data_IF_136475891438
#
_entry.id   IF_136475891438
#
_cell.length_a   1.000
_cell.length_b   1.000
_cell.length_c   1.000
_cell.angle_alpha   90.00
_cell.angle_beta   90.00
_cell.angle_gamma   90.00
#
_symmetry.space_group_name_H-M   'P 1'
#
loop_
_entity.id
_entity.type
_entity.pdbx_description
1 polymer ?
#
# COMPACT_ATOMS: atom_id res chain seq x y z
N UNK A 1 7.89 -10.32 16.55
CA UNK A 1 7.47 -9.51 17.48
C UNK A 1 8.52 -7.43 16.89
N UNK A 2 7.64 -6.89 17.22
CA UNK A 2 8.23 -5.56 16.84
C UNK A 2 9.05 -5.20 17.69
N UNK A 3 9.72 -5.59 18.67
CA UNK A 3 11.05 -5.00 19.78
C UNK A 3 12.33 -5.04 18.97
N UNK A 4 12.72 -6.40 18.09
CA UNK A 4 13.85 -6.03 17.56
C UNK A 4 14.40 -5.06 16.37
N UNK A 5 12.85 -4.70 15.70
CA UNK A 5 13.23 -3.78 15.01
C UNK A 5 13.46 -2.40 15.15
N UNK A 6 12.83 -2.04 16.16
CA UNK A 6 12.80 -0.88 17.09
C UNK A 6 14.54 -0.77 17.95
N UNK A 7 14.98 -2.20 18.52
CA UNK A 7 16.71 -2.17 18.69
C UNK A 7 17.72 -1.67 17.48
N UNK A 8 16.87 -2.75 16.23
CA UNK A 8 17.81 -2.58 15.60
C UNK A 8 17.94 -0.89 15.01
N UNK A 9 16.72 0.04 14.80
CA UNK A 9 16.83 1.11 14.75
C UNK A 9 17.92 2.19 15.63
N UNK A 10 17.27 1.34 16.74
CA UNK A 10 18.65 2.22 18.17
C UNK A 10 19.43 2.25 17.23
N UNK A 11 20.20 0.96 17.24
CA UNK A 11 21.49 0.46 16.88
C UNK A 11 22.09 1.55 15.46
N UNK A 12 21.22 1.72 14.38
CA UNK A 12 21.58 1.96 13.26
C UNK A 12 21.65 3.80 13.72
N UNK A 13 20.95 4.34 14.50
CA UNK A 13 21.02 5.61 15.16
C UNK A 13 22.51 5.93 15.63
N UNK A 14 22.94 5.00 16.60
CA UNK A 14 23.59 5.21 17.36
C UNK A 14 25.26 4.79 16.35
N UNK A 15 25.38 4.50 14.99
CA UNK A 15 26.19 4.22 14.14
C UNK A 15 26.14 4.93 13.14
N UNK A 16 25.91 6.52 12.98
CA UNK A 16 25.49 7.21 11.52
C UNK A 16 26.63 7.46 11.47
N UNK A 17 27.32 7.77 12.50
CA UNK A 17 28.96 8.82 12.18
C UNK A 17 30.00 7.38 11.87
N UNK A 18 29.86 5.96 12.51
CA UNK A 18 30.95 5.12 11.74
C UNK A 18 31.26 4.81 10.49
N UNK A 19 32.13 4.63 9.97
CA UNK A 19 32.20 4.06 8.63
C UNK A 19 32.37 2.75 8.16
N UNK A 20 31.90 1.95 9.31
CA UNK A 20 31.99 0.41 9.29
C UNK A 20 30.89 0.19 8.47
N UNK A 21 31.53 -0.96 7.49
CA UNK A 21 30.75 -1.43 6.52
C UNK A 21 29.87 -2.64 6.96
N UNK A 22 31.16 -4.13 7.61
CA UNK A 22 30.54 -4.73 8.30
C UNK A 22 30.99 -4.84 9.47
N UNK A 23 29.84 -5.42 10.20
CA UNK A 23 29.49 -5.58 11.76
C UNK A 23 29.25 -7.06 12.30
N UNK A 24 30.03 -7.62 13.01
CA UNK A 24 29.94 -8.79 13.73
C UNK A 24 28.38 -8.94 13.85
N UNK A 25 27.59 -10.25 14.02
CA UNK A 25 26.56 -10.93 14.20
C UNK A 25 25.97 -10.51 15.93
N UNK A 26 26.54 -10.67 16.74
CA UNK A 26 26.24 -10.59 17.59
C UNK A 26 26.28 -9.20 18.35
N UNK A 27 26.92 -7.72 17.50
CA UNK A 27 26.75 -6.58 17.75
C UNK A 27 25.52 -6.05 17.26
N UNK A 28 24.29 -6.81 16.67
CA UNK A 28 22.86 -6.25 15.79
C UNK A 28 21.77 -7.53 16.20
N UNK A 29 20.83 -6.48 16.18
CA UNK A 29 19.55 -7.90 16.07
C UNK A 29 19.16 -8.18 14.44
N UNK A 30 19.61 -9.78 14.74
CA UNK A 30 19.72 -10.78 13.41
C UNK A 30 18.36 -10.83 13.28
N UNK A 31 18.09 -11.78 14.72
CA UNK A 31 16.46 -13.00 14.74
C UNK A 31 15.69 -11.46 14.85
N UNK A 32 14.58 -12.01 13.75
CA UNK A 32 13.26 -11.14 13.53
C UNK A 32 13.33 -10.05 12.90
N UNK A 33 14.52 -9.57 12.62
CA UNK A 33 14.76 -8.38 11.85
C UNK A 33 14.87 -9.15 10.32
N UNK A 34 16.21 -9.60 10.18
CA UNK A 34 16.66 -10.58 8.81
C UNK A 34 15.31 -11.68 8.57
N UNK A 35 14.48 -11.37 7.28
CA UNK A 35 13.52 -12.32 6.69
C UNK A 35 14.65 -13.85 6.26
N UNK A 36 14.54 -14.95 6.09
CA UNK A 36 15.47 -15.65 5.43
C UNK A 36 15.74 -15.98 4.25
N UNK A 37 14.85 -15.29 3.18
CA UNK A 37 15.07 -14.78 1.85
C UNK A 37 15.96 -13.87 2.13
N UNK A 38 16.45 -13.10 3.03
CA UNK A 38 17.69 -12.03 2.70
C UNK A 38 18.90 -11.71 3.49
N UNK A 39 18.77 -13.21 4.09
CA UNK A 39 19.97 -13.73 5.19
C UNK A 39 20.99 -13.29 4.43
N UNK A 40 21.22 -14.33 3.21
CA UNK A 40 22.36 -14.65 2.13
C UNK A 40 22.65 -13.12 1.78
N UNK A 41 22.09 -12.04 1.51
CA UNK A 41 22.31 -10.59 0.86
C UNK A 41 22.84 -9.82 2.17
N UNK A 42 22.66 -10.14 3.39
CA UNK A 42 22.87 -9.15 4.58
C UNK A 42 24.35 -10.03 5.26
N UNK A 43 24.35 -11.57 5.66
CA UNK A 43 25.46 -11.90 6.27
C UNK A 43 26.34 -12.56 5.33
N UNK A 44 27.50 -12.14 5.43
CA UNK A 44 28.07 -12.85 4.34
C UNK A 44 29.09 -14.58 4.51
N UNK A 45 29.52 -15.07 3.73
CA UNK A 45 30.18 -16.48 4.52
C UNK A 45 31.01 -16.50 5.58
N UNK A 46 31.42 -15.51 6.34
CA UNK A 46 32.21 -15.30 7.54
C UNK A 46 31.33 -15.16 8.16
N UNK A 47 30.19 -15.20 8.36
CA UNK A 47 29.01 -14.78 9.46
C UNK A 47 29.21 -12.72 9.81
N UNK A 48 29.88 -12.10 9.09
CA UNK A 48 29.48 -10.90 9.52
C UNK A 48 28.42 -10.07 8.52
N UNK A 49 27.85 -9.20 8.95
CA UNK A 49 26.97 -8.57 8.97
C UNK A 49 27.20 -7.34 7.87
N UNK A 50 26.89 -7.27 6.90
CA UNK A 50 26.56 -6.44 5.76
C UNK A 50 25.75 -4.85 6.23
N UNK A 51 26.48 -3.53 6.63
CA UNK A 51 25.99 -2.59 7.55
C UNK A 51 24.79 -2.32 6.46
N UNK A 52 25.08 -1.95 4.88
CA UNK A 52 24.11 -1.32 4.11
C UNK A 52 23.10 -1.87 3.78
N UNK A 53 22.96 -3.67 3.67
CA UNK A 53 22.34 -4.50 3.39
C UNK A 53 21.10 -4.62 4.67
N UNK A 54 21.69 -4.45 5.43
CA UNK A 54 21.25 -4.80 7.13
C UNK A 54 20.36 -3.42 7.46
N UNK A 55 20.50 -2.48 7.03
CA UNK A 55 20.09 -1.15 7.15
C UNK A 55 18.90 -1.08 6.10
N UNK A 56 18.85 -1.55 5.05
CA UNK A 56 17.91 -1.69 4.07
C UNK A 56 16.95 -2.65 4.56
N UNK A 57 17.19 -3.64 5.30
CA UNK A 57 16.63 -4.83 5.89
C UNK A 57 15.26 -3.98 6.73
N UNK A 58 16.30 -3.64 7.81
CA UNK A 58 15.37 -2.92 8.59
C UNK A 58 14.54 -1.78 8.60
N UNK A 59 14.86 -0.68 7.23
CA UNK A 59 13.92 -0.27 6.96
C UNK A 59 12.78 -0.41 6.41
N UNK A 60 13.05 -1.39 5.46
CA UNK A 60 11.76 -2.09 5.23
C UNK A 60 10.75 -2.68 6.23
N UNK A 61 11.83 -3.82 6.96
CA UNK A 61 11.01 -4.03 8.04
C UNK A 61 10.28 -3.27 8.97
N UNK A 62 10.61 -1.71 8.96
CA UNK A 62 9.75 -0.49 9.64
C UNK A 62 8.85 -0.20 8.46
N UNK A 63 8.86 -0.22 7.70
CA UNK A 63 7.92 0.22 6.62
C UNK A 63 6.42 -0.93 6.82
N UNK A 64 6.85 -1.90 6.68
CA UNK A 64 5.76 -2.90 6.68
C UNK A 64 5.46 -2.87 7.82
N UNK A 65 5.99 -2.78 9.58
CA UNK A 65 5.39 -2.57 10.52
C UNK A 65 4.31 -1.33 10.61
N UNK A 66 5.37 -0.17 10.16
CA UNK A 66 4.27 1.26 10.19
C UNK A 66 3.03 0.66 9.16
N UNK A 67 3.19 0.11 7.91
CA UNK A 67 1.50 -0.32 7.10
C UNK A 67 0.70 -0.57 7.92
N UNK A 68 1.24 -2.15 8.83
CA UNK A 68 0.21 -2.27 9.76
C UNK A 68 -0.06 -2.27 11.02
N UNK A 69 0.55 -1.20 11.24
CA UNK A 69 0.55 -0.03 12.77
C UNK A 69 0.64 -1.13 13.84
N UNK A 70 1.31 -1.81 13.63
CA UNK A 70 2.56 -2.41 14.76
C UNK A 70 3.35 -1.60 15.34
N UNK A 71 4.16 -1.09 14.87
CA UNK A 71 4.74 0.46 14.68
C UNK A 71 3.89 2.06 14.64
N UNK A 72 3.80 2.71 15.21
CA UNK A 72 3.33 3.56 14.99
C UNK A 72 4.29 5.53 15.09
N UNK A 73 4.00 5.98 14.62
CA UNK A 73 4.64 7.70 14.71
C UNK A 73 3.66 8.54 15.42
N UNK A 74 4.63 8.90 16.33
CA UNK A 74 3.64 9.94 17.11
C UNK A 74 3.47 11.50 16.85
N UNK A 75 1.98 11.96 16.55
CA UNK A 75 2.33 13.30 15.79
C UNK A 75 1.90 12.93 14.46
N UNK A 76 1.73 11.69 13.23
CA UNK A 76 1.97 11.31 11.99
C UNK A 76 -0.17 10.96 12.39
N UNK A 77 -0.72 11.87 11.20
CA UNK A 77 -2.06 11.57 11.09
C UNK A 77 -2.68 9.81 10.77
N UNK A 78 -1.58 9.41 9.16
CA UNK A 78 -2.04 7.93 8.47
C UNK A 78 -0.96 6.66 8.94
N UNK A 79 -0.37 7.34 10.01
CA UNK A 79 0.72 6.22 10.64
C UNK A 79 0.54 6.22 12.16
N UNK A 80 -1.02 6.95 13.13
CA UNK A 80 -1.11 7.23 14.38
C UNK A 80 -1.31 5.92 14.91
N UNK A 81 -1.08 5.64 16.27
CA UNK A 81 -1.85 4.93 17.10
C UNK A 81 -2.73 4.36 16.71
N UNK A 82 -3.02 3.05 16.16
CA UNK A 82 -4.73 2.58 16.15
C UNK A 82 -5.18 2.58 17.21
N UNK A 83 -4.97 2.26 18.58
CA UNK A 83 -5.73 2.75 19.14
C UNK A 83 -6.85 3.77 19.90
N UNK A 84 -6.18 4.92 19.41
CA UNK A 84 -7.19 5.99 19.61
C UNK A 84 -7.64 6.11 18.52
N UNK A 85 -7.92 5.35 17.45
CA UNK A 85 -9.18 5.27 16.55
C UNK A 85 -10.06 4.33 16.99
N UNK A 86 -10.13 3.88 18.18
CA UNK A 86 -10.73 3.33 19.14
C UNK A 86 -11.73 3.62 20.23
N UNK A 87 -13.00 3.62 20.50
CA UNK A 87 -13.70 4.10 21.97
C UNK A 87 -13.18 3.55 22.86
N UNK A 88 -12.43 4.53 24.17
CA UNK A 88 -12.06 4.05 24.79
C UNK A 88 -12.96 3.99 26.21
N UNK A 89 -14.26 4.07 26.02
CA UNK A 89 -14.87 3.76 27.07
C UNK A 89 -15.69 2.66 26.65
N UNK A 90 -15.62 1.78 25.96
CA UNK A 90 -15.43 -0.12 25.01
C UNK A 90 -16.00 -0.86 26.19
N UNK A 91 -14.84 -0.94 27.38
CA UNK A 91 -15.51 -1.53 28.54
C UNK A 91 -16.56 -1.38 28.99
N UNK A 92 -16.44 -0.14 29.36
CA UNK A 92 -17.78 0.29 30.31
C UNK A 92 -19.11 0.60 29.18
N UNK A 93 -19.37 0.31 28.24
CA UNK A 93 -20.33 1.19 27.31
C UNK A 93 -20.84 -0.38 26.31
N UNK A 94 -20.22 -1.08 26.67
CA UNK A 94 -20.11 -2.79 25.32
C UNK A 94 -21.82 -2.85 25.16
N UNK A 95 -22.37 -2.92 26.28
CA UNK A 95 -23.67 -3.48 25.67
C UNK A 95 -24.32 -2.78 24.80
N UNK A 96 -23.99 -1.32 25.41
CA UNK A 96 -24.71 -0.12 24.40
C UNK A 96 -24.19 -0.09 23.12
N UNK A 97 -22.91 -0.43 22.82
CA UNK A 97 -22.55 -0.26 21.25
C UNK A 97 -22.98 -1.34 20.96
N UNK A 98 -23.37 -2.24 21.02
CA UNK A 98 -23.57 -4.15 20.52
C UNK A 98 -24.52 -3.84 20.52
N UNK A 99 -26.19 -3.31 21.29
CA UNK A 99 -26.89 -2.76 20.90
C UNK A 99 -27.34 -2.03 19.32
N UNK A 100 -26.49 -0.78 19.89
CA UNK A 100 -26.63 0.24 18.23
C UNK A 100 -26.33 -0.03 17.32
N UNK A 101 -25.11 -1.30 17.43
CA UNK A 101 -24.91 -1.94 16.66
C UNK A 101 -26.05 -3.58 15.74
N UNK A 102 -26.97 -3.52 16.29
CA UNK A 102 -27.73 -4.56 16.09
C UNK A 102 -26.82 -6.07 16.38
N UNK A 103 -25.90 -5.96 17.12
CA UNK A 103 -24.84 -6.94 17.53
C UNK A 103 -25.04 -7.82 19.28
N UNK A 104 -25.23 -9.09 19.03
CA UNK A 104 -25.39 -9.94 20.11
C UNK A 104 -24.14 -9.74 20.99
N UNK A 105 -23.27 -9.80 22.42
CA UNK A 105 -23.05 -10.01 23.45
C UNK A 105 -21.83 -11.09 23.08
N UNK A 106 -23.00 -12.03 22.64
CA UNK A 106 -22.36 -13.79 22.51
C UNK A 106 -21.64 -13.85 21.37
N UNK A 107 -20.31 -14.17 20.89
CA UNK A 107 -19.58 -14.25 20.16
C UNK A 107 -19.79 -15.84 19.36
N UNK A 108 -20.52 -16.67 20.62
CA UNK A 108 -20.93 -18.08 20.17
C UNK A 108 -21.90 -18.19 19.08
N UNK A 109 -23.28 -17.26 19.61
CA UNK A 109 -24.62 -17.34 19.23
C UNK A 109 -24.38 -16.22 17.58
N UNK A 110 -23.45 -15.14 17.87
CA UNK A 110 -23.26 -14.82 16.57
C UNK A 110 -22.15 -15.55 15.76
N UNK A 111 -21.41 -16.10 15.77
CA UNK A 111 -20.57 -16.84 15.01
C UNK A 111 -21.26 -17.80 14.39
N UNK A 112 -22.24 -18.71 15.26
CA UNK A 112 -23.22 -20.10 14.81
C UNK A 112 -24.30 -19.40 13.40
N UNK A 113 -24.87 -18.37 14.27
CA UNK A 113 -25.28 -17.29 13.12
C UNK A 113 -25.37 -17.34 11.82
N UNK A 114 -24.22 -16.19 11.87
CA UNK A 114 -23.49 -16.12 10.40
C UNK A 114 -23.05 -17.40 9.75
N UNK A 115 -22.50 -18.85 10.43
CA UNK A 115 -22.46 -19.86 9.66
C UNK A 115 -23.89 -20.36 9.00
N UNK A 116 -25.09 -20.59 9.80
CA UNK A 116 -26.19 -21.04 9.33
C UNK A 116 -26.48 -20.14 8.36
N UNK A 117 -26.55 -18.70 8.34
CA UNK A 117 -26.81 -17.64 7.22
C UNK A 117 -25.84 -18.38 5.66
N UNK A 118 -24.43 -18.24 5.94
CA UNK A 118 -23.44 -18.29 4.64
C UNK A 118 -24.15 -20.08 4.18
N UNK A 119 -24.07 -21.28 5.63
CA UNK A 119 -24.93 -22.45 4.42
C UNK A 119 -26.11 -22.37 4.01
N UNK A 120 -27.10 -21.85 4.14
CA UNK A 120 -28.35 -21.25 3.60
C UNK A 120 -27.88 -20.82 2.22
N UNK A 121 -27.17 -19.88 2.53
CA UNK A 121 -27.10 -19.00 1.12
C UNK A 121 -26.38 -19.74 0.08
N UNK A 122 -24.84 -20.46 0.85
CA UNK A 122 -24.67 -21.55 -0.32
C UNK A 122 -25.68 -22.59 -0.87
N UNK A 123 -26.33 -23.40 -0.32
CA UNK A 123 -27.63 -24.33 -0.49
C UNK A 123 -28.06 -23.32 -1.34
N UNK A 124 -28.78 -22.24 -1.53
CA UNK A 124 -29.62 -21.23 -2.25
C UNK A 124 -29.36 -20.86 -3.32
N UNK A 125 -27.50 -20.54 -3.66
CA UNK A 125 -26.88 -20.56 -4.64
C UNK A 125 -26.72 -21.78 -5.63
N UNK A 126 -25.87 -22.72 -5.19
CA UNK A 126 -26.36 -23.65 -5.77
C UNK A 126 -27.42 -24.29 -6.52
N UNK A 127 -28.63 -24.55 -5.80
CA UNK A 127 -30.14 -24.13 -6.47
C UNK A 127 -30.39 -23.51 -7.23
N UNK A 128 -29.70 -22.25 -7.38
CA UNK A 128 -30.14 -21.26 -8.34
C UNK A 128 -29.55 -21.10 -9.53
N UNK A 129 -27.97 -21.40 -8.87
CA UNK A 129 -26.87 -21.58 -10.27
C UNK A 129 -27.66 -22.10 -11.78
N UNK A 130 -28.25 -23.37 -11.73
CA UNK A 130 -29.04 -23.64 -13.45
C UNK A 130 -30.01 -22.65 -13.71
N UNK A 131 -30.33 -21.32 -12.99
CA UNK A 131 -31.19 -20.82 -13.78
C UNK A 131 -30.77 -19.04 -13.67
N UNK A 132 -29.61 -19.04 -12.97
CA UNK A 132 -29.16 -17.79 -12.63
C UNK A 132 -28.50 -17.24 -14.13
N UNK A 133 -29.01 -16.19 -15.27
CA UNK A 133 -28.39 -16.01 -15.89
C UNK A 133 -27.02 -14.97 -16.01
N UNK A 134 -27.14 -14.41 -15.04
CA UNK A 134 -25.94 -13.60 -14.36
C UNK A 134 -24.74 -14.35 -14.29
N UNK A 135 -24.78 -15.66 -13.64
CA UNK A 135 -23.61 -16.65 -13.76
C UNK A 135 -23.61 -17.91 -14.48
N UNK A 136 -22.61 -18.10 -15.36
CA UNK A 136 -21.55 -19.28 -16.24
C UNK A 136 -20.86 -19.89 -15.51
N UNK A 137 -21.02 -21.29 -15.27
CA UNK A 137 -20.05 -22.00 -15.14
C UNK A 137 -19.45 -22.33 -16.92
N UNK A 138 -18.09 -22.25 -16.61
CA UNK A 138 -17.32 -22.60 -18.12
C UNK A 138 -16.50 -23.79 -18.06
N UNK A 139 -16.31 -24.37 -19.03
CA UNK A 139 -15.94 -24.80 -19.06
C UNK A 139 -14.60 -25.63 -18.68
N UNK A 140 -14.00 -24.57 -19.89
CA UNK A 140 -12.28 -24.36 -19.80
C UNK A 140 -12.08 -23.10 -19.78
N UNK A 141 -10.78 -23.07 -19.67
CA UNK A 141 -9.69 -21.70 -18.79
C UNK A 141 -9.56 -21.92 -17.49
N UNK A 142 -8.69 -20.93 -16.61
CA UNK A 142 -8.32 -21.18 -15.63
C UNK A 142 -9.40 -20.42 -14.95
N UNK A 143 -10.25 -19.59 -15.14
CA UNK A 143 -11.84 -19.10 -14.34
C UNK A 143 -13.00 -20.26 -14.50
N UNK A 144 -13.39 -21.06 -14.00
CA UNK A 144 -14.48 -21.75 -14.86
C UNK A 144 -16.14 -20.67 -14.05
N UNK A 145 -15.78 -19.58 -13.26
CA UNK A 145 -16.96 -19.50 -13.20
C UNK A 145 -16.85 -18.03 -13.66
N UNK A 146 -17.97 -17.45 -14.29
CA UNK A 146 -18.01 -15.97 -15.14
C UNK A 146 -19.24 -15.13 -14.82
N UNK A 147 -19.29 -14.03 -14.37
CA UNK A 147 -20.17 -13.19 -13.70
C UNK A 147 -20.68 -12.46 -14.22
N UNK A 148 -22.03 -12.34 -14.74
CA UNK A 148 -22.26 -11.16 -15.47
C UNK A 148 -22.20 -9.40 -14.82
N UNK A 149 -21.37 -8.66 -15.97
CA UNK A 149 -20.94 -7.04 -15.23
C UNK A 149 -22.48 -6.65 -14.68
N UNK A 150 -21.98 -5.66 -14.00
CA UNK A 150 -22.92 -4.86 -13.22
C UNK A 150 -23.68 -4.09 -14.28
N UNK A 151 -24.96 -3.67 -14.37
CA UNK A 151 -25.26 -2.74 -15.37
C UNK A 151 -24.66 -1.37 -14.26
N UNK A 152 -24.14 -1.06 -15.58
CA UNK A 152 -23.70 0.95 -15.28
C UNK A 152 -24.46 1.46 -14.70
N UNK A 153 -24.49 2.11 -13.33
CA UNK A 153 -25.33 2.96 -13.00
C UNK A 153 -25.59 4.31 -14.20
N UNK A 154 -26.93 4.97 -13.91
CA UNK A 154 -27.27 6.14 -14.69
C UNK A 154 -26.45 7.16 -14.07
N UNK A 155 -26.52 7.96 -14.86
CA UNK A 155 -25.41 8.55 -14.56
C UNK A 155 -25.58 9.90 -13.86
N UNK A 156 -25.05 10.41 -12.79
CA UNK A 156 -25.52 11.27 -12.09
C UNK A 156 -25.87 12.72 -12.36
N UNK A 157 -27.00 13.14 -11.87
CA UNK A 157 -27.54 14.68 -12.24
C UNK A 157 -26.34 15.45 -11.86
N UNK A 158 -26.30 16.11 -13.31
CA UNK A 158 -24.99 17.61 -13.45
C UNK A 158 -23.57 16.72 -13.96
N UNK A 159 -23.58 15.91 -13.98
CA UNK A 159 -22.62 15.13 -14.12
C UNK A 159 -22.14 15.93 -15.71
N UNK A 160 -22.65 15.60 -16.79
CA UNK A 160 -22.63 16.30 -17.74
C UNK A 160 -22.44 17.96 -17.73
N UNK A 161 -23.29 18.98 -17.12
CA UNK A 161 -22.57 20.12 -16.83
C UNK A 161 -21.54 20.45 -16.21
N UNK A 162 -21.29 19.93 -15.23
CA UNK A 162 -19.90 19.69 -14.55
C UNK A 162 -18.64 19.69 -15.55
N UNK A 163 -19.03 18.13 -17.15
CA UNK A 163 -18.33 18.09 -17.53
C UNK A 163 -17.93 19.15 -18.66
N UNK A 164 -19.13 20.12 -18.95
CA UNK A 164 -19.25 21.00 -19.98
C UNK A 164 -18.66 22.20 -19.62
N UNK A 165 -18.78 22.58 -17.70
CA UNK A 165 -17.93 23.85 -17.28
C UNK A 165 -16.55 23.41 -17.33
N UNK A 166 -15.94 22.22 -17.28
CA UNK A 166 -14.98 21.82 -16.73
C UNK A 166 -13.93 22.24 -18.15
N UNK A 167 -14.57 21.52 -19.37
CA UNK A 167 -14.26 21.30 -20.50
C UNK A 167 -14.19 23.37 -21.54
N UNK A 168 -15.50 24.17 -20.45
CA UNK A 168 -15.21 25.26 -21.07
C UNK A 168 -14.01 26.39 -20.27
N UNK A 169 -13.40 25.58 -19.05
CA UNK A 169 -12.87 26.40 -18.32
C UNK A 169 -11.06 26.01 -18.37
N UNK A 170 -11.23 24.71 -19.28
CA UNK A 170 -9.78 23.97 -19.38
C UNK A 170 -10.16 23.28 -20.87
N UNK A 171 -9.88 24.19 -21.67
CA UNK A 171 -10.40 23.59 -22.98
C UNK A 171 -9.02 22.32 -23.73
N UNK A 172 -8.86 20.98 -23.41
CA UNK A 172 -7.83 20.18 -24.41
C UNK A 172 -6.62 20.70 -23.61
N UNK A 173 -6.34 20.62 -22.94
CA UNK A 173 -5.03 21.18 -21.84
C UNK A 173 -4.48 19.36 -21.93
N UNK A 174 -3.31 19.40 -22.77
CA UNK A 174 -2.79 17.69 -22.26
C UNK A 174 -2.58 17.64 -20.97
N UNK A 175 -2.55 16.42 -20.68
CA UNK A 175 -2.69 16.00 -19.41
C UNK A 175 -0.51 16.10 -19.37
N UNK A 176 0.00 15.87 -20.26
CA UNK A 176 1.22 16.24 -20.25
C UNK A 176 1.96 17.75 -19.77
N UNK A 177 0.72 18.58 -20.66
CA UNK A 177 1.54 20.12 -20.26
C UNK A 177 0.70 20.40 -19.06
N UNK A 178 -0.17 20.25 -18.41
CA UNK A 178 -0.60 20.37 -17.33
C UNK A 178 0.78 19.86 -16.24
N UNK A 179 1.06 18.60 -16.52
CA UNK A 179 2.04 17.96 -15.53
C UNK A 179 4.06 18.90 -15.65
N UNK A 180 3.88 18.78 -17.41
CA UNK A 180 4.92 20.13 -17.17
C UNK A 180 5.02 21.90 -16.46
N UNK A 181 3.61 22.22 -16.95
CA UNK A 181 3.95 23.64 -16.41
C UNK A 181 3.45 23.63 -14.58
N UNK A 182 2.84 22.44 -13.91
CA UNK A 182 3.14 22.13 -12.64
C UNK A 182 4.37 21.62 -12.19
N UNK A 183 5.56 21.39 -12.93
CA UNK A 183 6.75 20.80 -12.68
C UNK A 183 7.45 22.63 -12.52
N UNK A 184 7.65 23.18 -13.51
CA UNK A 184 7.56 24.39 -13.93
C UNK A 184 7.68 25.23 -12.60
N UNK A 185 6.60 25.57 -12.19
CA UNK A 185 5.65 26.01 -10.92
C UNK A 185 6.02 25.88 -9.94
N UNK A 186 6.21 24.43 -9.57
CA UNK A 186 6.58 24.07 -7.97
C UNK A 186 7.70 23.48 -8.09
N UNK A 187 8.45 23.59 -9.14
CA UNK A 187 10.14 23.06 -9.25
C UNK A 187 10.33 21.59 -8.82
N UNK A 188 9.42 20.69 -8.86
CA UNK A 188 8.95 19.30 -8.26
C UNK A 188 10.41 18.28 -8.99
N UNK A 189 10.27 18.84 -10.31
CA UNK A 189 11.81 18.19 -10.55
C UNK A 189 13.18 18.21 -10.12
N UNK A 190 13.11 19.35 -9.07
CA UNK A 190 14.48 19.30 -8.35
C UNK A 190 14.45 18.24 -7.07
N UNK A 191 13.37 18.08 -6.90
CA UNK A 191 13.13 16.79 -5.41
C UNK A 191 13.92 15.59 -5.89
N UNK A 192 14.15 15.30 -7.24
CA UNK A 192 14.58 14.06 -7.41
C UNK A 192 15.96 13.87 -7.77
N UNK A 193 16.75 12.90 -6.82
CA UNK A 193 17.89 13.05 -6.71
C UNK A 193 18.69 11.86 -7.20
N UNK A 194 19.65 12.07 -7.41
CA UNK A 194 20.68 11.08 -7.73
C UNK A 194 20.90 10.05 -7.12
N UNK A 195 20.87 8.82 -7.23
CA UNK A 195 21.37 7.81 -6.16
C UNK A 195 23.38 7.64 -6.85
N UNK A 196 23.47 7.97 -7.98
CA UNK A 196 25.14 7.84 -8.22
C UNK A 196 25.71 9.27 -8.03
N UNK A 197 26.95 9.18 -7.80
CA UNK A 197 28.20 9.33 -7.55
C UNK A 197 28.70 10.93 -8.81
N UNK A 198 27.57 11.14 -9.89
CA UNK A 198 27.65 11.64 -11.45
C UNK A 198 26.25 11.83 -11.51
N UNK A 199 25.80 13.09 -12.29
CA UNK A 199 24.95 13.28 -13.71
C UNK A 199 25.81 13.07 -14.70
N UNK A 200 25.30 12.48 -15.33
CA UNK A 200 26.15 12.72 -16.89
C UNK A 200 25.46 13.18 -18.12
N UNK A 201 24.05 13.74 -17.86
CA UNK A 201 22.95 13.93 -18.51
C UNK A 201 22.69 15.80 -18.27
N UNK A 202 22.97 16.24 -19.28
CA UNK A 202 22.34 17.54 -18.83
C UNK A 202 20.89 17.88 -18.30
N UNK A 203 20.48 18.87 -17.28
CA UNK A 203 19.66 18.80 -16.90
C UNK A 203 18.30 18.88 -17.49
N UNK A 204 18.06 19.93 -18.67
CA UNK A 204 17.28 19.61 -19.65
C UNK A 204 16.96 18.12 -19.83
N UNK A 205 17.69 17.50 -20.33
CA UNK A 205 17.16 15.99 -20.73
C UNK A 205 16.73 15.35 -19.82
N UNK A 206 17.05 15.19 -18.32
CA UNK A 206 16.89 14.67 -17.09
C UNK A 206 15.65 15.06 -17.43
N UNK A 207 15.18 16.35 -17.09
CA UNK A 207 13.94 16.89 -16.77
C UNK A 207 12.84 16.65 -18.10
N UNK A 208 12.60 16.22 -18.54
CA UNK A 208 11.80 16.26 -19.93
C UNK A 208 12.26 14.83 -19.88
N UNK A 209 12.91 13.75 -19.54
CA UNK A 209 13.24 12.40 -19.20
C UNK A 209 12.06 12.07 -17.96
N UNK A 210 12.09 12.29 -17.05
CA UNK A 210 11.39 12.65 -15.72
C UNK A 210 9.99 13.10 -16.12
N UNK A 211 9.65 14.04 -16.79
CA UNK A 211 8.14 14.07 -17.42
C UNK A 211 7.85 13.11 -17.79
N UNK A 212 8.18 12.90 -18.38
CA UNK A 212 7.97 11.71 -19.86
C UNK A 212 7.70 10.09 -18.68
N UNK A 213 8.75 10.03 -17.86
CA UNK A 213 8.72 9.12 -17.20
C UNK A 213 7.43 8.77 -15.92
N UNK A 214 7.20 10.03 -15.73
CA UNK A 214 5.81 10.46 -14.47
C UNK A 214 4.65 10.05 -14.89
N UNK A 215 4.40 10.54 -15.96
CA UNK A 215 3.45 10.78 -17.20
C UNK A 215 2.97 9.13 -17.40
N UNK A 216 3.94 8.14 -17.77
CA UNK A 216 3.81 6.87 -18.53
C UNK A 216 3.62 6.36 -16.84
N UNK A 217 4.34 6.42 -16.13
CA UNK A 217 3.77 5.39 -14.70
C UNK A 217 2.73 5.56 -14.31
N UNK A 218 2.80 7.09 -13.79
CA UNK A 218 1.60 7.94 -13.63
C UNK A 218 -0.35 7.69 -14.17
N UNK A 219 -0.12 7.48 -15.61
CA UNK A 219 -1.37 6.92 -16.17
C UNK A 219 -1.80 5.54 -16.80
N UNK A 220 -0.32 4.66 -16.35
CA UNK A 220 -0.41 3.63 -16.52
C UNK A 220 -0.20 3.21 -18.07
N UNK A 221 0.06 4.18 -19.05
CA UNK A 221 0.06 3.97 -20.35
C UNK A 221 1.93 3.16 -20.79
N UNK A 222 2.73 3.46 -19.61
CA UNK A 222 3.91 2.55 -19.08
C UNK A 222 5.09 3.25 -20.48
N UNK A 223 6.04 2.95 -20.03
CA UNK A 223 7.33 3.56 -20.61
C UNK A 223 7.50 3.63 -22.31
N UNK A 224 7.23 2.40 -22.68
CA UNK A 224 7.84 2.10 -23.64
C UNK A 224 6.44 2.86 -25.02
N UNK A 225 5.53 2.96 -24.65
CA UNK A 225 4.42 4.10 -25.46
C UNK A 225 4.81 5.52 -25.21
N UNK A 226 5.59 5.82 -24.35
CA UNK A 226 5.75 7.38 -24.59
C UNK A 226 6.86 7.33 -25.33
N UNK A 227 7.79 6.66 -25.33
CA UNK A 227 9.37 6.47 -26.00
C UNK A 227 9.68 6.94 -27.57
#
# INVERSE_FOLDING_TARGET
MWRPVLAALDWIRSKVDDGCRYVPPHAVPVDEVIPARWRSSVIDEEGRVNRISYELCVLAQLRDRIRSKEIWVVGADRYRNPDDDLPKDFDARREAYYTGLNLTADARAFSSAIREELAQELLLLNANIPRNDKVRLLWRGENRISLTPFKPLPEPRGLASIKTEIGQRWPMTGLLDVLKEAALDTGLLEAFETSASRVALPKTALDQRLLLCLYGLGTNAGLKRIA
#
